data_IF_577848898241
#
_entry.id   IF_577848898241
#
_cell.length_a   1.000
_cell.length_b   1.000
_cell.length_c   1.000
_cell.angle_alpha   90.00
_cell.angle_beta   90.00
_cell.angle_gamma   90.00
#
_symmetry.space_group_name_H-M   'P 1'
#
loop_
_entity.id
_entity.type
_entity.pdbx_description
1 polymer ?
#
# COMPACT_ATOMS: atom_id res chain seq x y z
N UNK A 1 19.86 14.48 12.93
CA UNK A 1 20.32 14.88 14.08
C UNK A 1 18.79 14.17 15.03
N UNK A 2 19.17 12.36 14.87
CA UNK A 2 18.24 11.88 15.21
C UNK A 2 18.42 11.90 17.04
N UNK A 3 17.93 12.12 18.26
CA UNK A 3 18.19 11.95 19.33
C UNK A 3 17.95 10.23 19.47
N UNK A 4 19.16 10.19 19.51
CA UNK A 4 19.28 8.82 20.39
C UNK A 4 19.05 8.71 21.38
N UNK A 5 17.75 8.55 21.79
CA UNK A 5 17.51 8.44 23.66
C UNK A 5 18.42 7.37 24.49
N UNK A 6 18.81 7.94 25.10
CA UNK A 6 19.84 7.54 26.23
C UNK A 6 19.25 6.01 27.10
N UNK A 7 19.62 5.31 27.50
CA UNK A 7 19.89 3.99 27.97
C UNK A 7 18.96 4.66 29.44
N UNK A 8 19.33 5.53 29.89
CA UNK A 8 18.80 6.19 30.88
C UNK A 8 17.75 7.18 30.96
N UNK A 9 17.36 7.58 29.64
CA UNK A 9 15.85 8.08 29.32
C UNK A 9 15.13 7.46 29.31
N UNK A 10 15.55 6.51 28.72
CA UNK A 10 14.30 5.38 28.61
C UNK A 10 14.14 4.44 30.08
N UNK A 11 14.88 4.50 30.92
CA UNK A 11 14.23 4.11 32.15
C UNK A 11 14.02 4.98 33.03
N UNK A 12 14.03 6.35 32.76
CA UNK A 12 13.26 7.41 33.27
C UNK A 12 11.82 7.72 32.85
N UNK A 13 11.57 7.36 31.58
CA UNK A 13 9.83 7.39 31.05
C UNK A 13 9.69 6.23 31.41
N UNK A 14 10.22 5.18 31.31
CA UNK A 14 9.21 3.72 32.52
C UNK A 14 9.08 4.33 33.83
N UNK A 15 9.63 4.79 34.57
CA UNK A 15 9.25 5.33 35.90
C UNK A 15 8.09 6.55 35.91
N UNK A 16 8.21 7.56 34.78
CA UNK A 16 6.98 8.33 34.65
C UNK A 16 6.08 7.55 34.43
N UNK A 17 5.45 6.36 33.49
CA UNK A 17 4.62 5.48 32.94
C UNK A 17 4.11 4.82 33.83
N UNK A 18 5.22 4.11 34.85
CA UNK A 18 4.45 3.71 35.92
C UNK A 18 4.00 4.90 37.40
N UNK A 19 4.49 5.61 37.18
CA UNK A 19 3.59 6.68 37.88
C UNK A 19 2.50 7.22 36.81
N UNK A 20 2.36 7.39 35.64
CA UNK A 20 0.77 7.74 35.18
C UNK A 20 -0.04 6.41 35.56
N UNK A 21 0.30 5.26 35.11
CA UNK A 21 -0.17 4.18 35.68
C UNK A 21 -1.11 4.03 36.98
N UNK A 22 -0.33 3.84 37.90
CA UNK A 22 -0.49 4.26 39.26
C UNK A 22 -2.10 5.18 39.59
N UNK A 23 -1.83 6.45 38.91
CA UNK A 23 -2.64 7.67 38.83
C UNK A 23 -3.83 7.41 38.43
N UNK A 24 -3.83 6.66 37.32
CA UNK A 24 -5.08 6.12 36.38
C UNK A 24 -5.87 4.63 37.35
N UNK A 25 -5.45 3.99 37.93
CA UNK A 25 -5.53 2.79 38.73
C UNK A 25 -6.07 3.74 40.38
N UNK A 26 -5.35 4.70 40.52
CA UNK A 26 -6.46 5.31 41.98
C UNK A 26 -7.55 6.04 40.99
N UNK A 27 -7.59 6.68 39.76
CA UNK A 27 -8.94 7.17 38.86
C UNK A 27 -10.16 6.00 39.17
N UNK A 28 -9.33 5.44 38.79
CA UNK A 28 -10.38 3.67 38.61
C UNK A 28 -10.76 2.86 39.47
N UNK A 29 -10.54 3.48 41.06
CA UNK A 29 -10.64 3.00 42.20
C UNK A 29 -11.41 4.05 43.12
N UNK A 30 -11.95 5.28 42.11
CA UNK A 30 -12.89 6.30 42.42
C UNK A 30 -14.11 6.04 41.50
N UNK A 31 -13.77 5.68 40.34
CA UNK A 31 -14.82 5.48 38.86
C UNK A 31 -14.45 4.22 38.48
N UNK A 32 -14.76 2.79 38.84
CA UNK A 32 -14.91 1.53 38.10
C UNK A 32 -15.28 1.74 37.09
N UNK A 33 -16.48 2.43 36.49
CA UNK A 33 -17.24 1.96 35.45
C UNK A 33 -17.04 2.82 34.04
N UNK A 34 -15.79 3.87 34.35
CA UNK A 34 -15.41 4.65 33.08
C UNK A 34 -14.31 3.56 32.82
N UNK A 35 -14.76 3.28 31.12
CA UNK A 35 -14.13 2.30 30.22
C UNK A 35 -12.98 3.42 29.28
N UNK A 36 -13.16 4.62 29.44
CA UNK A 36 -12.00 5.61 29.08
C UNK A 36 -10.39 5.41 29.98
N UNK A 37 -10.72 5.22 31.27
CA UNK A 37 -9.72 4.75 32.15
C UNK A 37 -8.92 3.32 31.80
N UNK A 38 -9.56 2.28 31.65
CA UNK A 38 -9.70 1.15 31.42
C UNK A 38 -8.69 1.08 30.07
N UNK A 39 -9.14 1.56 28.82
CA UNK A 39 -8.42 1.68 27.53
C UNK A 39 -7.13 2.29 28.12
N UNK A 40 -6.74 3.38 28.87
CA UNK A 40 -6.02 4.26 29.18
C UNK A 40 -4.34 3.07 29.84
N UNK A 41 -5.14 2.76 30.82
CA UNK A 41 -4.44 1.96 31.51
C UNK A 41 -3.93 1.13 30.46
N UNK A 42 -4.54 0.03 29.62
CA UNK A 42 -4.39 -0.53 28.68
C UNK A 42 -2.89 -0.16 27.66
N UNK A 43 -3.33 0.61 27.31
CA UNK A 43 -2.44 1.67 26.65
C UNK A 43 -1.11 1.87 27.59
N UNK A 44 -1.07 2.60 28.57
CA UNK A 44 0.06 2.78 29.37
C UNK A 44 1.02 1.70 29.61
N UNK A 45 0.19 0.57 29.96
CA UNK A 45 0.95 -0.78 29.60
C UNK A 45 1.61 -1.09 28.48
N UNK A 46 1.09 -1.47 27.51
CA UNK A 46 2.14 -1.78 25.93
C UNK A 46 2.88 -0.86 25.94
N UNK A 47 2.83 1.10 25.85
CA UNK A 47 3.88 1.42 26.41
C UNK A 47 5.13 0.54 27.54
N UNK A 48 4.81 0.75 28.21
CA UNK A 48 5.74 0.25 29.03
C UNK A 48 6.21 -0.74 28.42
N UNK A 49 5.86 -1.76 28.08
CA UNK A 49 6.40 -2.74 27.21
C UNK A 49 7.23 -2.77 26.18
N UNK A 50 7.07 -2.44 25.13
CA UNK A 50 7.40 -1.67 24.27
C UNK A 50 8.95 -1.07 24.51
N UNK A 51 8.76 -0.25 25.76
CA UNK A 51 9.94 0.95 25.93
C UNK A 51 10.81 -0.47 26.80
N UNK A 52 10.67 -1.41 27.80
CA UNK A 52 11.34 -2.50 28.33
C UNK A 52 11.84 -3.48 27.43
N UNK A 53 11.23 -3.80 26.41
CA UNK A 53 11.76 -4.70 24.90
C UNK A 53 12.72 -3.47 24.25
N UNK A 54 12.62 -2.54 23.68
CA UNK A 54 13.93 -1.35 23.65
C UNK A 54 15.16 -1.75 24.25
N UNK A 55 14.84 -1.16 25.69
CA UNK A 55 15.87 -1.79 26.53
C UNK A 55 16.90 -2.69 26.68
N UNK A 56 15.61 -3.82 26.73
CA UNK A 56 16.45 -5.22 26.36
C UNK A 56 17.13 -5.32 25.01
N UNK A 57 16.68 -5.08 23.93
CA UNK A 57 17.37 -5.11 22.76
C UNK A 57 18.57 -3.92 22.77
N UNK A 58 18.16 -3.10 23.38
CA UNK A 58 19.97 -2.12 23.43
C UNK A 58 21.17 -3.24 24.27
N UNK A 59 20.61 -3.23 25.34
CA UNK A 59 21.48 -4.33 26.37
C UNK A 59 22.32 -5.10 25.61
N UNK A 60 21.44 -6.09 24.92
CA UNK A 60 21.87 -7.51 24.22
C UNK A 60 22.42 -6.70 23.16
N UNK A 61 22.67 -5.77 22.58
CA UNK A 61 23.37 -4.72 21.34
C UNK A 61 24.51 -4.45 22.18
N UNK A 62 24.56 -4.13 22.98
CA UNK A 62 25.81 -3.79 23.93
C UNK A 62 26.63 -4.76 24.15
N UNK A 63 25.76 -6.13 24.53
CA UNK A 63 26.62 -7.10 25.32
C UNK A 63 27.01 -7.97 24.19
N UNK A 64 26.91 -7.85 22.90
CA UNK A 64 27.72 -8.83 22.06
C UNK A 64 28.49 -7.89 21.53
N UNK A 65 28.94 -6.32 21.71
CA UNK A 65 30.03 -5.31 21.34
C UNK A 65 30.84 -5.66 22.66
N UNK A 66 30.71 -5.76 23.63
CA UNK A 66 31.66 -5.56 25.10
C UNK A 66 32.19 -6.82 25.50
N UNK A 67 32.58 -7.70 24.59
CA UNK A 67 32.58 -9.30 24.76
C UNK A 67 34.38 -9.50 24.19
N UNK A 68 35.43 -9.00 24.97
CA UNK A 68 36.73 -9.37 24.45
C UNK A 68 36.85 -10.63 24.87
N UNK A 69 37.51 -12.23 24.18
CA UNK A 69 38.39 -13.25 24.37
C UNK A 69 38.67 -14.14 23.97
N UNK A 70 40.23 -14.30 23.62
CA UNK A 70 40.70 -15.41 23.07
C UNK A 70 39.93 -16.52 22.18
N UNK A 71 41.12 -16.79 20.95
CA UNK A 71 41.90 -17.81 20.80
C UNK A 71 42.04 -19.09 21.30
N UNK A 72 41.55 -20.32 21.16
CA UNK A 72 42.35 -21.13 20.44
C UNK A 72 42.23 -22.00 19.09
N UNK A 73 42.97 -21.72 18.36
CA UNK A 73 43.77 -22.80 17.46
C UNK A 73 42.83 -23.94 16.50
N UNK A 74 42.93 -24.08 14.98
CA UNK A 74 42.56 -24.90 14.67
C UNK A 74 42.86 -26.45 15.09
N UNK A 75 42.29 -27.13 14.63
CA UNK A 75 42.87 -27.79 13.36
C UNK A 75 41.45 -28.46 12.03
N UNK A 76 41.79 -28.19 11.21
CA UNK A 76 41.36 -29.32 10.02
C UNK A 76 42.62 -30.61 10.28
N UNK A 77 41.49 -31.88 9.29
CA UNK A 77 41.19 -32.17 8.05
C UNK A 77 40.11 -33.06 7.75
N UNK A 78 39.86 -33.56 6.37
CA UNK A 78 39.46 -34.74 6.02
C UNK A 78 38.05 -34.62 5.23
N UNK A 79 37.75 -34.30 4.33
CA UNK A 79 37.00 -35.08 2.84
C UNK A 79 36.07 -35.77 3.14
N UNK A 80 35.37 -36.05 1.99
CA UNK A 80 34.39 -36.94 1.47
C UNK A 80 32.72 -37.13 2.06
N UNK A 81 31.92 -37.04 1.83
CA UNK A 81 31.49 -37.94 0.33
C UNK A 81 30.08 -37.26 -0.42
N UNK A 82 29.17 -37.64 -1.74
CA UNK A 82 28.10 -37.54 -2.19
C UNK A 82 27.19 -37.58 -1.76
N UNK A 83 26.16 -37.34 -2.38
CA UNK A 83 24.64 -37.49 -3.27
C UNK A 83 23.44 -36.74 -3.18
N UNK A 84 23.37 -36.32 -4.41
CA UNK A 84 21.98 -36.69 -5.26
C UNK A 84 20.56 -36.21 -4.23
N UNK A 85 19.87 -34.94 -5.22
CA UNK A 85 18.55 -35.30 -5.66
C UNK A 85 17.86 -34.08 -5.73
N UNK A 86 17.70 -33.22 -7.24
CA UNK A 86 17.81 -32.15 -7.88
C UNK A 86 16.04 -31.75 -7.42
N UNK A 87 15.82 -30.55 -7.84
CA UNK A 87 14.57 -30.19 -8.72
C UNK A 87 14.80 -28.50 -9.43
N UNK A 88 15.02 -28.91 -10.67
CA UNK A 88 15.84 -27.34 -11.51
C UNK A 88 14.43 -27.21 -12.03
N UNK A 89 13.69 -26.14 -11.66
CA UNK A 89 12.77 -25.86 -12.85
C UNK A 89 13.05 -24.23 -12.45
N UNK A 90 13.82 -23.35 -13.25
CA UNK A 90 13.33 -21.80 -13.98
C UNK A 90 14.35 -21.68 -14.92
N UNK A 91 14.39 -21.60 -16.43
CA UNK A 91 15.20 -21.27 -17.33
C UNK A 91 14.82 -20.15 -17.36
N UNK A 92 16.42 -19.24 -16.52
CA UNK A 92 16.80 -18.04 -17.54
C UNK A 92 18.16 -18.08 -17.86
N UNK A 93 17.99 -17.58 -19.13
CA UNK A 93 19.17 -18.01 -19.99
C UNK A 93 20.94 -17.24 -19.49
N UNK A 94 21.72 -18.32 -19.97
CA UNK A 94 23.00 -18.12 -19.47
C UNK A 94 23.70 -17.13 -20.78
N UNK A 95 23.82 -16.26 -20.56
CA UNK A 95 25.06 -15.40 -21.71
C UNK A 95 26.41 -15.49 -20.43
N UNK A 96 27.18 -16.42 -21.00
CA UNK A 96 28.60 -16.10 -20.26
C UNK A 96 29.40 -15.00 -21.32
N UNK A 97 29.34 -13.97 -20.12
CA UNK A 97 30.34 -12.97 -20.53
C UNK A 97 31.60 -12.95 -20.34
N UNK A 98 32.85 -13.09 -21.65
CA UNK A 98 34.16 -13.31 -21.69
C UNK A 98 34.71 -12.72 -20.36
N UNK A 99 35.64 -13.17 -19.37
CA UNK A 99 36.29 -12.34 -18.25
C UNK A 99 37.76 -11.78 -18.83
N UNK A 100 37.12 -10.74 -19.56
CA UNK A 100 38.06 -8.91 -19.37
C UNK A 100 38.76 -8.60 -18.01
N UNK A 101 39.90 -9.07 -17.73
CA UNK A 101 40.42 -8.12 -16.70
C UNK A 101 40.03 -6.61 -16.10
N UNK A 102 38.70 -6.46 -16.18
CA UNK A 102 38.02 -5.47 -15.42
C UNK A 102 38.25 -5.66 -13.70
N UNK A 103 38.09 -4.68 -13.48
CA UNK A 103 39.02 -4.73 -11.94
C UNK A 103 37.40 -4.77 -11.53
N UNK A 104 36.94 -5.99 -10.89
CA UNK A 104 35.63 -6.40 -10.08
C UNK A 104 35.56 -5.77 -8.65
N UNK A 105 36.34 -4.99 -7.94
CA UNK A 105 37.21 -4.48 -6.84
C UNK A 105 35.47 -3.42 -6.60
N UNK A 106 34.75 -3.49 -5.76
CA UNK A 106 33.68 -2.51 -5.46
C UNK A 106 32.45 -2.21 -6.48
N UNK A 107 32.50 -3.85 -7.13
CA UNK A 107 31.06 -3.90 -7.91
C UNK A 107 30.52 -4.62 -6.82
N UNK A 108 28.99 -4.86 -6.68
CA UNK A 108 27.80 -5.22 -6.04
C UNK A 108 27.61 -6.85 -6.04
N UNK A 109 27.49 -8.16 -5.40
CA UNK A 109 27.58 -9.14 -5.62
C UNK A 109 25.76 -9.41 -5.09
N UNK A 110 25.01 -10.38 -5.61
CA UNK A 110 24.20 -11.23 -4.43
C UNK A 110 24.91 -13.04 -4.39
N UNK A 111 24.93 -12.82 -2.75
CA UNK A 111 25.50 -14.11 -2.06
C UNK A 111 24.30 -14.86 -1.50
N UNK A 112 24.82 -16.35 -1.44
CA UNK A 112 24.31 -16.65 -0.32
C UNK A 112 24.88 -17.36 0.96
N UNK A 113 24.66 -16.28 1.86
CA UNK A 113 25.18 -16.74 3.09
C UNK A 113 24.30 -16.84 4.31
N UNK A 114 24.52 -18.12 4.91
CA UNK A 114 23.41 -18.10 6.43
C UNK A 114 22.19 -18.69 5.70
N UNK A 115 22.15 -19.62 4.77
CA UNK A 115 21.03 -19.96 3.46
C UNK A 115 19.71 -18.80 3.11
N UNK A 116 20.67 -17.50 3.51
CA UNK A 116 19.76 -16.51 2.98
C UNK A 116 20.41 -15.49 2.22
N UNK A 117 20.25 -15.01 0.49
CA UNK A 117 20.41 -14.15 0.29
C UNK A 117 21.17 -12.76 0.70
N UNK A 118 22.50 -12.18 0.27
CA UNK A 118 22.86 -11.55 1.20
C UNK A 118 23.53 -10.12 -0.23
N UNK A 119 23.52 -8.92 0.41
CA UNK A 119 24.46 -8.17 -0.83
C UNK A 119 25.87 -7.78 -0.01
N UNK A 120 26.59 -7.99 -1.36
CA UNK A 120 28.52 -7.79 -0.61
C UNK A 120 28.94 -7.42 -2.01
N UNK A 121 29.57 -6.17 -1.40
CA UNK A 121 30.70 -5.31 -2.00
C UNK A 121 32.11 -6.41 -2.48
N UNK A 122 32.85 -6.28 -3.81
CA UNK A 122 33.48 -7.23 -3.57
C UNK A 122 34.88 -6.40 -3.53
N UNK A 123 35.65 -7.01 -2.89
CA UNK A 123 37.03 -6.08 -2.65
C UNK A 123 38.27 -6.42 -2.97
N UNK A 124 38.01 -7.82 -3.18
CA UNK A 124 39.75 -8.53 -4.28
C UNK A 124 39.31 -9.85 -4.31
N UNK A 125 39.94 -10.17 -5.49
CA UNK A 125 39.78 -11.41 -6.45
C UNK A 125 41.14 -12.08 -6.10
N UNK A 126 41.12 -13.48 -5.39
CA UNK A 126 42.65 -13.50 -4.55
C UNK A 126 42.49 -15.37 -5.36
N UNK A 127 43.27 -15.60 -6.74
CA UNK A 127 43.40 -16.65 -7.20
C UNK A 127 44.08 -17.12 -8.38
N UNK A 128 44.85 -18.37 -8.08
CA UNK A 128 45.69 -19.05 -8.97
C UNK A 128 44.21 -19.98 -9.72
N UNK A 129 44.37 -20.10 -11.43
CA UNK A 129 42.94 -20.72 -11.77
C UNK A 129 43.56 -22.44 -10.90
N UNK A 130 42.16 -22.89 -10.47
CA UNK A 130 41.06 -22.46 -11.17
C UNK A 130 40.02 -22.58 -10.02
N UNK A 131 40.85 -22.23 -8.66
CA UNK A 131 39.84 -21.62 -7.45
C UNK A 131 39.76 -20.51 -7.18
N UNK A 132 39.29 -19.88 -8.04
CA UNK A 132 39.57 -18.23 -7.51
C UNK A 132 38.15 -17.70 -6.40
N UNK A 133 39.04 -17.61 -5.15
CA UNK A 133 38.18 -17.07 -3.81
C UNK A 133 38.05 -15.57 -4.89
N UNK A 134 37.01 -15.30 -4.17
CA UNK A 134 36.72 -13.84 -3.95
C UNK A 134 36.22 -13.34 -2.72
N UNK A 135 37.02 -12.26 -1.88
CA UNK A 135 36.95 -11.65 -0.85
C UNK A 135 35.78 -10.60 -1.08
N UNK A 136 34.54 -11.34 -0.34
CA UNK A 136 33.28 -9.89 -0.08
C UNK A 136 33.40 -9.21 0.63
N UNK A 137 32.63 -8.37 1.13
CA UNK A 137 32.45 -7.54 2.46
C UNK A 137 30.84 -7.44 2.25
N UNK A 138 30.22 -8.13 2.91
CA UNK A 138 28.76 -8.31 3.75
C UNK A 138 28.13 -6.36 3.33
N UNK A 139 26.78 -6.15 3.36
CA UNK A 139 26.45 -5.04 3.33
C UNK A 139 25.30 -5.46 4.58
N UNK A 140 25.86 -3.92 5.90
CA UNK A 140 24.87 -4.24 6.53
C UNK A 140 25.48 -4.82 7.74
N UNK A 141 26.07 -6.04 7.62
CA UNK A 141 27.15 -6.37 8.23
C UNK A 141 28.69 -6.01 9.13
N UNK A 142 28.96 -5.52 7.68
CA UNK A 142 30.30 -5.12 7.39
C UNK A 142 31.42 -6.62 7.57
N UNK A 143 30.90 -7.87 7.84
CA UNK A 143 31.63 -8.99 7.42
C UNK A 143 31.94 -9.48 6.53
N UNK A 144 33.72 -9.72 6.35
CA UNK A 144 34.35 -10.35 5.07
C UNK A 144 34.29 -11.62 5.17
N UNK A 145 34.12 -12.08 3.66
CA UNK A 145 33.63 -13.54 3.48
C UNK A 145 34.25 -13.58 2.56
N UNK A 146 35.18 -15.31 1.77
CA UNK A 146 35.73 -15.55 0.92
C UNK A 146 34.55 -16.58 0.45
N UNK A 147 34.30 -16.46 -0.83
CA UNK A 147 33.82 -17.11 -1.38
C UNK A 147 34.30 -17.84 -2.46
N UNK A 148 34.00 -18.68 -3.50
CA UNK A 148 33.81 -19.62 -4.79
C UNK A 148 33.49 -18.08 -5.75
N UNK A 149 34.46 -17.85 -6.69
CA UNK A 149 33.50 -16.66 -7.93
C UNK A 149 32.35 -17.49 -8.10
N UNK A 150 32.55 -18.88 -8.50
CA UNK A 150 31.22 -19.44 -8.84
C UNK A 150 29.79 -18.95 -7.82
N UNK A 151 29.36 -18.85 -6.90
CA UNK A 151 28.26 -18.80 -5.95
C UNK A 151 28.46 -17.10 -6.19
N UNK A 152 28.84 -16.41 -6.51
CA UNK A 152 28.64 -15.19 -6.78
C UNK A 152 27.94 -14.46 -7.62
N UNK A 153 26.23 -14.29 -7.95
CA UNK A 153 26.22 -13.67 -9.19
C UNK A 153 25.84 -11.74 -8.49
N UNK A 154 26.57 -11.36 -9.88
CA UNK A 154 26.54 -10.07 -10.12
C UNK A 154 25.49 -9.10 -9.93
N UNK A 155 24.93 -8.25 -9.66
CA UNK A 155 24.22 -7.05 -9.41
C UNK A 155 24.45 -6.47 -10.97
N UNK A 156 23.42 -6.78 -11.84
CA UNK A 156 23.20 -5.66 -13.44
C UNK A 156 22.96 -4.41 -12.88
N UNK A 157 23.42 -3.40 -13.15
CA UNK A 157 23.23 -1.92 -13.02
C UNK A 157 22.23 -1.79 -13.76
N UNK A 158 21.16 -0.63 -13.49
CA UNK A 158 20.37 -0.15 -14.31
C UNK A 158 20.55 0.61 -15.33
N UNK A 159 20.22 0.51 -16.66
CA UNK A 159 20.27 1.20 -18.06
C UNK A 159 20.28 2.84 -17.85
N UNK A 160 21.05 3.51 -18.03
CA UNK A 160 21.43 4.99 -17.62
C UNK A 160 20.16 5.60 -18.28
N UNK A 161 20.03 5.32 -19.47
CA UNK A 161 18.30 5.35 -20.60
C UNK A 161 17.09 5.80 -19.61
N UNK A 162 17.07 5.14 -18.04
CA UNK A 162 16.17 5.04 -17.27
C UNK A 162 16.66 5.65 -15.73
N UNK A 163 18.02 6.06 -16.13
CA UNK A 163 18.47 6.58 -14.87
C UNK A 163 18.59 8.06 -14.87
N UNK A 164 17.65 8.91 -15.18
CA UNK A 164 17.76 10.72 -15.63
C UNK A 164 17.25 11.45 -13.84
N UNK A 165 17.88 11.96 -13.91
CA UNK A 165 17.47 13.03 -13.07
C UNK A 165 16.11 13.58 -12.69
N UNK A 166 15.78 12.79 -11.28
CA UNK A 166 14.61 13.22 -11.17
C UNK A 166 13.54 11.71 -10.72
N UNK A 167 14.29 10.93 -11.90
CA UNK A 167 14.13 9.58 -11.71
C UNK A 167 13.65 8.71 -10.10
N UNK A 168 12.15 8.13 -9.78
CA UNK A 168 12.57 7.24 -8.64
C UNK A 168 13.40 5.83 -8.78
N UNK A 169 14.09 5.98 -7.84
CA UNK A 169 14.72 4.78 -7.64
C UNK A 169 14.53 4.33 -6.50
N UNK A 170 15.22 2.94 -6.42
CA UNK A 170 15.73 2.29 -4.55
C UNK A 170 17.01 2.19 -4.88
N UNK A 171 17.64 2.60 -3.77
CA UNK A 171 19.30 2.76 -3.42
C UNK A 171 19.45 1.86 -2.28
N UNK A 172 20.07 0.73 -2.21
CA UNK A 172 20.96 0.15 -1.40
C UNK A 172 21.59 1.29 -0.28
N UNK A 173 21.43 0.62 1.03
CA UNK A 173 21.66 1.47 2.08
C UNK A 173 23.01 0.45 2.73
N UNK A 174 23.80 1.29 3.10
CA UNK A 174 25.61 0.51 3.64
C UNK A 174 25.18 -0.21 4.84
N UNK A 175 24.81 0.94 5.92
CA UNK A 175 24.48 0.11 6.90
C UNK A 175 23.82 -0.57 7.65
N UNK A 176 22.80 -0.64 6.57
CA UNK A 176 21.64 -1.65 7.02
C UNK A 176 21.43 -2.85 6.14
N UNK A 177 22.39 -2.47 4.85
CA UNK A 177 21.86 -3.41 3.67
C UNK A 177 20.41 -3.51 2.98
N UNK A 178 19.40 -2.55 3.54
CA UNK A 178 18.27 -2.51 3.22
C UNK A 178 17.82 -1.44 2.18
N UNK A 179 17.02 -1.85 1.24
CA UNK A 179 16.34 -0.54 0.00
C UNK A 179 15.67 0.27 0.43
N UNK A 180 16.37 1.71 0.27
CA UNK A 180 15.34 2.81 0.10
C UNK A 180 14.77 3.72 -1.07
N UNK A 181 13.99 4.30 -0.96
CA UNK A 181 13.16 5.38 -1.72
C UNK A 181 14.55 6.17 -1.98
N UNK A 182 14.79 6.49 -3.00
CA UNK A 182 15.52 7.49 -3.51
C UNK A 182 14.97 8.29 -4.29
N UNK A 183 15.10 9.51 -5.11
CA UNK A 183 15.24 10.37 -6.51
C UNK A 183 16.67 10.74 -6.57
N UNK A 184 16.81 10.13 -8.30
CA UNK A 184 18.35 11.44 -8.97
C UNK A 184 18.28 12.27 -9.03
N UNK A 185 19.01 12.49 -8.45
CA UNK A 185 19.34 14.28 -8.69
C UNK A 185 20.15 14.48 -10.00
N UNK A 186 21.48 13.95 -10.12
CA UNK A 186 22.27 14.30 -11.12
C UNK A 186 23.49 12.85 -11.39
N UNK A 187 23.59 12.46 -12.46
CA UNK A 187 24.76 11.44 -13.25
C UNK A 187 25.78 12.17 -12.96
N UNK A 188 26.89 10.82 -12.40
CA UNK A 188 28.69 11.37 -12.56
C UNK A 188 28.74 9.78 -12.81
N UNK A 189 30.24 9.80 -13.37
CA UNK A 189 31.07 9.16 -14.18
C UNK A 189 31.04 7.71 -14.25
N UNK A 190 30.71 7.41 -12.60
CA UNK A 190 30.74 6.46 -12.05
C UNK A 190 28.71 5.83 -11.46
N UNK A 191 27.91 6.39 -11.21
CA UNK A 191 27.25 6.52 -10.60
C UNK A 191 26.16 7.67 -10.45
N UNK A 192 25.36 7.48 -9.50
CA UNK A 192 24.37 8.68 -9.04
C UNK A 192 24.20 9.23 -8.12
N UNK A 193 24.10 10.82 -8.11
CA UNK A 193 23.88 11.55 -6.52
C UNK A 193 22.45 11.29 -6.24
N UNK A 194 21.87 10.77 -5.70
CA UNK A 194 20.65 10.62 -5.11
C UNK A 194 20.25 11.07 -3.55
N UNK A 195 18.82 11.33 -3.85
CA UNK A 195 18.29 12.02 -2.39
C UNK A 195 17.80 11.05 -1.85
N UNK A 196 17.49 10.37 -0.71
CA UNK A 196 16.47 9.83 0.27
C UNK A 196 15.09 10.73 -0.03
N UNK A 197 14.07 10.07 0.42
CA UNK A 197 12.81 10.71 0.26
C UNK A 197 12.49 10.84 1.90
N UNK A 198 12.44 9.90 3.04
CA UNK A 198 12.52 10.07 3.87
C UNK A 198 13.33 11.07 5.18
N UNK A 199 14.80 11.07 4.57
CA UNK A 199 15.92 11.86 5.86
C UNK A 199 16.45 13.02 4.70
N UNK A 200 16.05 13.41 3.65
CA UNK A 200 16.35 14.73 2.08
C UNK A 200 17.71 14.45 2.39
N UNK A 201 18.32 13.36 2.85
CA UNK A 201 20.05 13.08 2.96
C UNK A 201 20.41 12.62 1.48
N UNK A 202 21.78 13.35 0.93
CA UNK A 202 21.64 13.22 -0.49
C UNK A 202 23.05 12.98 -0.52
N UNK A 203 23.40 11.03 -1.40
CA UNK A 203 24.45 10.57 -1.39
C UNK A 203 24.80 9.79 -2.25
N UNK A 204 26.31 9.90 -2.45
CA UNK A 204 26.73 9.88 -4.41
C UNK A 204 26.96 8.26 -3.67
N UNK A 205 26.34 7.23 -4.87
CA UNK A 205 26.14 6.06 -4.95
C UNK A 205 26.72 5.60 -6.21
N UNK A 206 27.34 4.34 -6.23
CA UNK A 206 27.30 3.84 -7.92
C UNK A 206 26.67 3.23 -8.53
N UNK A 207 26.57 2.63 -9.62
CA UNK A 207 25.48 2.51 -10.72
C UNK A 207 24.77 1.04 -9.99
N UNK A 208 25.50 0.29 -9.54
CA UNK A 208 25.67 -1.19 -9.06
C UNK A 208 24.54 -1.00 -7.98
N UNK A 209 24.53 0.20 -7.41
CA UNK A 209 23.93 0.54 -6.08
C UNK A 209 22.27 0.87 -5.98
N UNK A 210 22.18 1.33 -7.19
CA UNK A 210 20.93 1.41 -7.70
C UNK A 210 19.81 0.47 -8.24
N UNK A 211 18.63 0.04 -8.17
CA UNK A 211 17.97 -0.67 -8.81
C UNK A 211 16.55 0.37 -8.92
N UNK A 212 15.63 0.26 -10.63
CA UNK A 212 14.67 1.03 -10.78
C UNK A 212 13.94 0.55 -9.44
N UNK A 213 13.27 1.23 -9.30
CA UNK A 213 11.54 1.06 -8.57
C UNK A 213 11.04 0.72 -10.19
N UNK A 214 10.42 -0.49 -9.65
CA UNK A 214 9.61 -1.42 -10.78
C UNK A 214 7.94 -0.65 -10.25
N UNK A 215 7.95 0.12 -10.76
CA UNK A 215 6.25 0.85 -10.40
C UNK A 215 5.45 -0.50 -10.49
N UNK A 216 5.51 -1.16 -8.92
CA UNK A 216 4.04 -1.42 -8.91
C UNK A 216 2.91 -0.19 -8.86
N UNK A 217 3.23 0.41 -9.86
CA UNK A 217 1.93 1.22 -10.43
C UNK A 217 0.80 -0.14 -9.99
N UNK A 218 -0.11 0.32 -9.66
CA UNK A 218 -1.33 -0.26 -9.21
C UNK A 218 -1.93 -0.23 -10.62
N UNK A 219 -1.21 -1.06 -11.39
CA UNK A 219 -1.19 -1.28 -12.91
C UNK A 219 -2.18 -2.94 -12.36
N UNK A 220 -3.81 -3.12 -12.36
CA UNK A 220 -4.57 -3.49 -12.88
C UNK A 220 -3.50 -5.04 -13.09
N UNK A 221 -3.73 -6.06 -12.41
CA UNK A 221 -4.99 -7.32 -13.19
C UNK A 221 -5.72 -6.87 -14.02
N UNK A 222 -6.27 -6.36 -14.84
CA UNK A 222 -7.04 -6.34 -15.76
C UNK A 222 -7.99 -7.14 -15.67
N UNK A 223 -8.70 -7.05 -14.37
CA UNK A 223 -9.69 -8.30 -14.37
C UNK A 223 -10.55 -7.92 -15.09
N UNK A 224 -10.78 -9.07 -15.94
CA UNK A 224 -11.56 -9.03 -17.30
C UNK A 224 -12.81 -9.09 -16.82
N UNK A 225 -13.53 -8.05 -17.54
CA UNK A 225 -15.06 -7.89 -16.61
C UNK A 225 -15.44 -8.85 -17.92
N UNK A 226 -16.87 -9.63 -17.69
CA UNK A 226 -17.89 -10.13 -18.20
C UNK A 226 -19.07 -9.71 -17.74
N UNK A 227 -19.69 -9.44 -18.97
CA UNK A 227 -21.05 -8.53 -19.38
C UNK A 227 -22.27 -9.81 -19.08
N UNK A 228 -22.63 -9.84 -18.08
CA UNK A 228 -24.12 -10.78 -17.83
C UNK A 228 -24.59 -10.22 -18.42
N UNK A 229 -25.87 -11.21 -19.51
CA UNK A 229 -26.64 -11.68 -20.14
C UNK A 229 -28.25 -10.22 -19.84
N UNK A 230 -27.90 -10.33 -18.69
CA UNK A 230 -28.75 -8.84 -17.54
C UNK A 230 -28.47 -7.45 -18.13
N UNK A 231 -27.06 -7.52 -18.94
CA UNK A 231 -26.27 -6.19 -18.88
C UNK A 231 -24.84 -5.73 -17.95
N UNK A 232 -25.06 -6.21 -16.73
CA UNK A 232 -24.23 -5.87 -15.51
C UNK A 232 -22.72 -6.49 -15.81
N UNK A 233 -21.72 -5.22 -15.57
CA UNK A 233 -20.48 -5.87 -15.75
C UNK A 233 -19.88 -6.24 -13.98
N UNK A 234 -19.54 -7.50 -14.30
CA UNK A 234 -18.77 -8.58 -12.70
C UNK A 234 -17.52 -8.73 -13.27
N UNK A 235 -16.17 -8.33 -12.77
CA UNK A 235 -15.36 -9.06 -13.06
C UNK A 235 -15.00 -10.10 -12.14
N UNK A 236 -14.07 -10.83 -13.27
CA UNK A 236 -13.45 -12.38 -13.07
C UNK A 236 -13.33 -12.76 -11.95
N UNK A 237 -12.48 -11.71 -11.24
CA UNK A 237 -12.62 -12.28 -9.85
C UNK A 237 -13.32 -12.84 -8.44
N UNK A 238 -14.53 -11.75 -9.05
CA UNK A 238 -15.76 -12.49 -8.28
C UNK A 238 -16.60 -13.38 -8.43
N UNK A 239 -16.20 -14.22 -9.71
CA UNK A 239 -17.10 -15.37 -9.93
C UNK A 239 -16.76 -16.18 -9.24
N UNK A 240 -17.93 -17.06 -8.48
CA UNK A 240 -17.58 -18.48 -8.05
C UNK A 240 -16.80 -19.32 -8.13
N UNK A 241 -15.30 -20.00 -7.91
CA UNK A 241 -15.49 -20.72 -8.82
C UNK A 241 -15.59 -22.27 -7.83
N UNK A 242 -15.76 -23.36 -8.76
CA UNK A 242 -15.88 -25.18 -8.10
C UNK A 242 -15.69 -25.18 -6.80
N UNK A 243 -14.05 -25.02 -6.80
CA UNK A 243 -13.54 -25.55 -5.62
C UNK A 243 -13.40 -24.19 -4.55
N UNK A 244 -13.97 -23.47 -4.42
CA UNK A 244 -13.74 -22.03 -3.71
C UNK A 244 -14.84 -22.74 -2.10
N UNK A 245 -13.98 -22.05 -1.19
CA UNK A 245 -14.79 -22.82 0.43
C UNK A 245 -16.25 -21.77 0.83
N UNK A 246 -16.88 -22.71 1.49
CA UNK A 246 -18.37 -21.60 1.54
C UNK A 246 -18.48 -20.78 1.87
N UNK A 247 -17.34 -19.96 2.96
CA UNK A 247 -17.44 -19.13 3.36
C UNK A 247 -16.69 -17.61 2.50
N UNK A 248 -16.10 -18.55 1.89
CA UNK A 248 -15.81 -17.55 -0.04
C UNK A 248 -16.55 -17.15 -0.86
N UNK A 249 -17.20 -18.38 -1.03
CA UNK A 249 -18.23 -18.24 -2.04
C UNK A 249 -19.58 -17.20 -1.20
N UNK A 250 -19.70 -16.87 -0.60
CA UNK A 250 -21.32 -16.27 0.15
C UNK A 250 -20.36 -15.11 0.65
N UNK A 251 -18.96 -14.44 1.01
CA UNK A 251 -18.49 -13.31 0.41
C UNK A 251 -18.21 -13.10 -0.94
N UNK A 252 -18.30 -13.70 -2.01
CA UNK A 252 -18.16 -13.13 -2.99
C UNK A 252 -19.60 -13.04 -3.64
N UNK A 253 -20.85 -13.91 -3.62
CA UNK A 253 -21.95 -13.41 -3.70
C UNK A 253 -22.44 -12.36 -3.21
N UNK A 254 -22.59 -11.74 -1.75
CA UNK A 254 -22.65 -10.51 -1.25
C UNK A 254 -22.21 -9.30 -2.11
N UNK A 255 -20.99 -9.71 -2.38
CA UNK A 255 -19.73 -8.22 -3.11
C UNK A 255 -20.11 -8.41 -4.25
N UNK A 256 -20.93 -9.51 -5.46
CA UNK A 256 -21.41 -8.84 -6.28
C UNK A 256 -23.07 -8.82 -6.46
N UNK A 257 -23.52 -9.22 -5.20
CA UNK A 257 -24.76 -8.28 -4.79
C UNK A 257 -25.05 -6.63 -4.63
N UNK A 258 -23.68 -6.28 -4.11
CA UNK A 258 -23.82 -4.80 -3.92
C UNK A 258 -22.99 -4.01 -4.71
N UNK A 259 -22.54 -4.63 -5.86
CA UNK A 259 -21.73 -4.11 -7.24
C UNK A 259 -23.53 -4.21 -8.23
N UNK A 260 -23.68 -5.18 -8.31
CA UNK A 260 -25.40 -4.85 -8.85
C UNK A 260 -26.03 -3.86 -8.60
N UNK A 261 -26.42 -3.99 -7.52
CA UNK A 261 -27.55 -3.15 -6.70
C UNK A 261 -26.99 -1.56 -6.95
N UNK A 262 -25.38 -1.19 -6.67
CA UNK A 262 -24.74 0.23 -7.56
C UNK A 262 -24.84 0.69 -8.92
N UNK A 263 -24.92 -0.35 -9.30
CA UNK A 263 -24.84 -0.62 -11.36
C UNK A 263 -26.21 0.09 -11.34
N UNK A 264 -27.46 -0.58 -10.58
CA UNK A 264 -28.32 -0.52 -10.90
C UNK A 264 -29.11 0.77 -10.02
N UNK A 265 -28.54 1.02 -9.21
CA UNK A 265 -29.03 2.50 -8.55
C UNK A 265 -28.41 4.13 -9.75
N UNK A 266 -26.89 3.60 -10.23
CA UNK A 266 -26.51 4.49 -10.66
C UNK A 266 -27.17 4.74 -12.29
N UNK A 267 -27.38 3.46 -13.20
CA UNK A 267 -28.62 3.51 -13.96
C UNK A 267 -29.83 4.39 -14.15
N UNK A 268 -30.74 4.12 -12.93
CA UNK A 268 -31.77 4.86 -12.53
C UNK A 268 -31.15 6.43 -12.00
N UNK A 269 -30.17 6.53 -11.57
CA UNK A 269 -29.65 8.04 -11.49
C UNK A 269 -29.32 8.76 -12.51
N UNK A 270 -28.54 8.12 -13.32
CA UNK A 270 -28.44 8.57 -14.55
C UNK A 270 -29.37 8.86 -15.67
N UNK A 271 -30.70 8.07 -15.62
CA UNK A 271 -32.01 8.32 -16.65
C UNK A 271 -32.63 9.05 -15.72
N UNK A 272 -32.80 9.35 -14.54
CA UNK A 272 -33.48 10.49 -13.86
C UNK A 272 -33.16 12.00 -13.85
N UNK A 273 -31.53 11.88 -14.06
CA UNK A 273 -30.60 13.38 -14.55
C UNK A 273 -30.17 13.59 -15.92
N UNK A 274 -30.94 12.60 -16.60
CA UNK A 274 -31.15 12.90 -18.25
C UNK A 274 -32.44 13.64 -18.65
N UNK A 275 -33.88 13.23 -17.53
CA UNK A 275 -34.89 12.94 -17.69
C UNK A 275 -34.92 14.60 -17.13
N UNK A 276 -34.34 15.04 -15.88
CA UNK A 276 -34.72 16.16 -15.24
C UNK A 276 -33.80 17.37 -16.12
N UNK A 277 -32.33 17.23 -16.98
CA UNK A 277 -31.98 17.98 -17.79
C UNK A 277 -32.83 18.28 -18.99
N UNK A 278 -33.12 17.29 -19.73
CA UNK A 278 -34.08 17.42 -21.05
C UNK A 278 -34.93 18.07 -20.13
N UNK A 279 -36.04 18.20 -18.95
CA UNK A 279 -37.22 18.72 -18.66
C UNK A 279 -36.59 20.30 -18.04
N UNK A 280 -35.43 20.41 -17.47
CA UNK A 280 -35.32 21.74 -17.51
C UNK A 280 -34.45 22.51 -18.95
N UNK A 281 -34.10 21.91 -20.55
CA UNK A 281 -33.93 22.18 -21.41
C UNK A 281 -35.55 22.50 -22.04
N UNK A 282 -36.60 21.76 -21.59
CA UNK A 282 -37.77 22.06 -22.88
C UNK A 282 -38.48 23.11 -21.74
N UNK A 283 -38.31 23.72 -20.61
CA UNK A 283 -38.60 24.83 -19.99
C UNK A 283 -37.79 26.41 -20.32
N UNK A 284 -36.43 25.81 -20.35
CA UNK A 284 -35.95 27.15 -20.81
C UNK A 284 -36.21 27.53 -22.49
N UNK A 285 -36.88 26.43 -23.61
CA UNK A 285 -37.42 26.28 -24.91
C UNK A 285 -38.43 26.76 -24.76
N UNK A 286 -39.56 26.92 -23.50
CA UNK A 286 -40.77 26.80 -23.78
C UNK A 286 -40.66 28.53 -23.13
N UNK A 287 -39.96 29.01 -22.16
CA UNK A 287 -40.04 30.81 -21.87
C UNK A 287 -39.20 31.15 -22.77
N UNK A 288 -38.93 31.13 -24.10
CA UNK A 288 -37.89 31.81 -25.29
C UNK A 288 -39.17 31.76 -25.84
N UNK A 289 -40.01 31.35 -26.16
CA UNK A 289 -41.31 31.81 -27.19
C UNK A 289 -41.56 32.86 -26.89
N UNK A 290 -41.42 33.68 -26.17
CA UNK A 290 -42.57 34.84 -26.07
C UNK A 290 -41.78 36.30 -26.72
N UNK A 291 -40.21 36.20 -27.49
CA UNK A 291 -39.91 37.03 -28.16
C UNK A 291 -39.58 37.06 -29.55
N UNK A 292 -40.81 37.15 -30.33
CA UNK A 292 -40.89 38.06 -31.45
C UNK A 292 -41.84 38.67 -31.54
N UNK A 293 -41.53 39.91 -32.27
CA UNK A 293 -42.50 40.99 -31.68
C UNK A 293 -43.37 41.42 -32.50
N UNK A 294 -44.42 41.91 -32.42
CA UNK A 294 -45.49 42.89 -32.82
C UNK A 294 -46.27 42.58 -33.26
N UNK A 295 -47.62 42.36 -32.92
CA UNK A 295 -48.81 42.53 -32.93
C UNK A 295 -49.50 42.93 -31.99
N UNK A 296 -49.47 44.18 -32.40
CA UNK A 296 -50.24 45.42 -31.52
C UNK A 296 -52.17 45.08 -32.21
N UNK A 297 -52.81 44.22 -31.45
CA UNK A 297 -53.70 43.68 -32.36
C UNK A 297 -54.50 43.58 -30.89
N UNK A 298 -55.60 44.52 -30.32
CA UNK A 298 -56.55 44.78 -29.24
C UNK A 298 -57.55 43.16 -29.84
N UNK A 299 -57.74 42.67 -28.40
CA UNK A 299 -58.75 41.48 -28.53
C UNK A 299 -59.39 41.85 -27.38
N UNK A 300 -60.46 42.46 -27.66
CA UNK A 300 -61.73 42.79 -26.45
C UNK A 300 -62.17 41.51 -26.15
N UNK A 301 -62.52 41.56 -24.30
CA UNK A 301 -63.55 40.41 -24.01
C UNK A 301 -62.72 38.87 -23.32
N UNK A 302 -63.07 38.65 -22.72
CA UNK A 302 -62.19 37.55 -21.63
C UNK A 302 -63.85 36.84 -21.94
N UNK A 303 -63.91 35.70 -22.34
CA UNK A 303 -64.37 34.88 -23.38
C UNK A 303 -64.96 33.83 -21.95
N UNK A 304 -64.22 34.44 -21.00
CA UNK A 304 -64.78 33.24 -19.26
C UNK A 304 -64.90 34.04 -18.39
N UNK A 305 -65.12 35.78 -18.78
CA UNK A 305 -65.41 36.66 -17.59
C UNK A 305 -67.20 36.85 -17.60
N UNK A 306 -67.60 35.19 -16.90
CA UNK A 306 -68.61 35.22 -16.60
C UNK A 306 -68.59 35.75 -15.17
N UNK A 307 -69.80 36.94 -14.94
CA UNK A 307 -69.98 37.61 -13.51
C UNK A 307 -71.02 36.84 -12.69
N UNK A 308 -70.43 36.15 -11.77
CA UNK A 308 -71.48 36.14 -11.00
C UNK A 308 -72.97 36.61 -10.89
N UNK A 309 -73.77 35.52 -11.55
CA UNK A 309 -75.06 35.90 -11.01
C UNK A 309 -75.70 34.22 -10.49
N UNK A 310 -75.85 34.06 -9.30
CA UNK A 310 -76.68 33.07 -8.83
C UNK A 310 -77.96 32.33 -9.72
N UNK A 311 -77.09 30.65 -10.14
CA UNK A 311 -78.71 29.78 -10.24
C UNK A 311 -77.80 28.53 -9.56
N UNK A 312 -79.13 27.84 -9.29
CA UNK A 312 -79.33 26.53 -8.90
C UNK A 312 -79.54 25.52 -9.69
N UNK A 313 -78.63 24.35 -8.97
CA UNK A 313 -79.33 22.61 -9.83
C UNK A 313 -78.26 22.26 -10.62
N UNK A 314 -77.83 21.27 -9.58
CA UNK A 314 -77.40 19.59 -9.79
C UNK A 314 -76.38 19.72 -11.17
N UNK A 315 -75.08 18.68 -10.89
CA UNK A 315 -75.21 17.50 -11.02
C UNK A 315 -73.56 16.83 -11.12
N UNK A 316 -73.31 15.32 -9.98
CA UNK A 316 -72.44 14.72 -10.50
C UNK A 316 -71.21 14.64 -11.35
N UNK A 317 -70.04 15.06 -10.95
CA UNK A 317 -69.00 13.80 -10.80
C UNK A 317 -68.05 13.47 -9.98
N UNK A 318 -67.95 12.25 -9.14
CA UNK A 318 -67.12 11.46 -8.47
C UNK A 318 -65.69 11.70 -9.33
N UNK A 319 -64.71 11.94 -8.69
CA UNK A 319 -63.66 11.21 -8.38
C UNK A 319 -62.22 12.15 -7.93
N UNK A 320 -62.34 12.32 -6.40
CA UNK A 320 -61.55 12.57 -5.59
C UNK A 320 -60.37 11.41 -5.60
N UNK A 321 -59.31 11.49 -6.05
CA UNK A 321 -58.40 10.27 -5.82
C UNK A 321 -57.95 10.87 -4.31
N UNK A 322 -58.48 10.69 -2.66
CA UNK A 322 -57.84 10.72 -1.99
C UNK A 322 -56.53 9.52 -1.53
N UNK A 323 -55.47 10.32 -2.33
CA UNK A 323 -53.96 9.19 -1.34
C UNK A 323 -53.93 9.39 0.14
N UNK A 324 -54.22 8.66 0.76
CA UNK A 324 -54.10 8.53 2.13
C UNK A 324 -52.76 8.16 2.60
N UNK A 325 -51.35 8.38 2.68
CA UNK A 325 -50.16 7.66 2.91
C UNK A 325 -50.53 6.52 4.22
N UNK A 326 -50.29 5.43 4.01
CA UNK A 326 -50.18 4.67 4.91
C UNK A 326 -49.27 5.05 6.24
N UNK A 327 -49.44 4.89 7.45
CA UNK A 327 -48.98 5.13 8.17
C UNK A 327 -48.01 3.88 8.29
N UNK A 328 -46.84 3.59 8.90
CA UNK A 328 -46.15 2.56 9.25
C UNK A 328 -46.42 1.89 10.68
N UNK A 329 -46.75 0.79 10.70
CA UNK A 329 -47.44 0.08 11.66
C UNK A 329 -45.89 -0.05 12.54
N UNK A 330 -45.82 0.55 13.59
CA UNK A 330 -44.30 -0.05 14.97
C UNK A 330 -45.15 -0.70 15.57
N UNK A 331 -44.17 -2.37 15.45
CA UNK A 331 -44.52 -2.89 15.64
C UNK A 331 -44.13 -3.42 17.42
N UNK A 332 -44.46 -2.24 18.20
CA UNK A 332 -44.41 -2.94 19.46
C UNK A 332 -45.72 -2.04 20.42
N UNK A 333 -47.14 -3.14 20.03
CA UNK A 333 -48.01 -3.19 21.18
C UNK A 333 -48.73 -4.21 21.62
N UNK A 334 -48.40 -4.97 22.71
CA UNK A 334 -49.39 -5.91 23.29
C UNK A 334 -48.15 -7.30 23.12
N UNK A 335 -47.95 -8.11 24.17
CA UNK A 335 -48.45 -8.34 25.26
C UNK A 335 -47.94 -8.03 26.31
#
# INVERSE_FOLDING_TARGET
>A
MEKQESYEELQAKIADYNEKIQLVQEALLQDPDNEELKVLQSDLREVIQLTEDLIKYKQQSERSAAAPTSAPRAPEPSEATSATGGNSQYLGAFRHAPFSHQSFAGRMCVVLYNGKQKFGQIIQLTGDLPTDQVIIQLVGSGEQCSLAAQDLKLVEPPPPDQCQAGTLVQVLYSEDGRWYDAVINRETESGYVITYKDYNISEEVRSDWVRLKLRHDAKSKEVREIITPAGYKIPENLIIKQNDNEKEKMRKKKLVQTLKKQQKAERIESEANKRASSWRKFQQKAGSKNKSGYMTGKREGSIFSSTDEDTTLSVTNFLHNSFQPRKKFDFNERF
#
